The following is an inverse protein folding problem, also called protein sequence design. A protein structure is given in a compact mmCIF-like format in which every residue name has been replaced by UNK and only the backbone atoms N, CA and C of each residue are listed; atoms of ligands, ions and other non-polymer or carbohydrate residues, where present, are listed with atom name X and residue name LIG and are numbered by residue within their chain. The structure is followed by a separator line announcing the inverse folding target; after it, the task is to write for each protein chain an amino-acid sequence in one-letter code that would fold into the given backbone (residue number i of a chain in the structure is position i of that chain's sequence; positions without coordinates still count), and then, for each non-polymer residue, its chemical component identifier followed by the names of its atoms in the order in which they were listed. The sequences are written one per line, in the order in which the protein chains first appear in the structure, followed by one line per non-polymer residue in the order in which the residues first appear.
data_IF_253816806841
#
_entry.id   IF_253816806841
#
_cell.length_a   1.000
_cell.length_b   1.000
_cell.length_c   1.000
_cell.angle_alpha   90.00
_cell.angle_beta   90.00
_cell.angle_gamma   90.00
#
_symmetry.space_group_name_H-M   'P 1'
#
loop_
_entity.id
_entity.type
_entity.pdbx_description
1 polymer ?
#
# COMPACT_ATOMS: atom_id res chain seq x y z
N UNK A 1 8.81 -21.68 -2.79
CA UNK A 1 8.33 -23.14 -2.56
C UNK A 1 7.19 -22.88 -1.36
N UNK A 2 8.00 -22.52 -0.38
CA UNK A 2 6.95 -22.04 1.05
C UNK A 2 5.59 -21.55 0.78
N UNK A 3 5.51 -20.48 -0.10
CA UNK A 3 4.17 -19.71 -0.90
C UNK A 3 3.39 -19.86 -1.58
N UNK A 4 3.77 -21.66 -2.47
CA UNK A 4 3.09 -22.15 -2.90
C UNK A 4 2.12 -23.16 -2.55
N UNK A 5 3.32 -24.02 -1.35
CA UNK A 5 2.88 -24.96 -0.40
C UNK A 5 1.42 -24.68 0.48
N UNK A 6 1.79 -23.32 1.10
CA UNK A 6 0.77 -22.62 1.77
C UNK A 6 -0.65 -22.16 0.92
N UNK A 7 -0.77 -21.73 0.02
CA UNK A 7 -1.63 -21.49 -0.74
C UNK A 7 -2.48 -22.47 -1.15
N UNK A 8 -1.29 -23.66 -1.13
CA UNK A 8 -2.38 -24.75 -1.64
C UNK A 8 -3.31 -25.84 -0.42
N UNK A 9 -3.11 -25.55 0.66
CA UNK A 9 -3.67 -25.77 1.97
C UNK A 9 -5.01 -24.82 2.60
N UNK A 10 -4.74 -23.41 2.22
CA UNK A 10 -5.16 -22.02 2.40
C UNK A 10 -5.83 -21.64 1.42
N UNK A 11 -7.32 -22.26 0.98
CA UNK A 11 -7.99 -21.82 -0.58
C UNK A 11 -8.84 -20.69 -0.06
N UNK A 12 -8.92 -20.14 1.09
CA UNK A 12 -9.30 -18.74 1.60
C UNK A 12 -8.34 -17.31 0.75
N UNK A 13 -7.28 -17.75 0.71
CA UNK A 13 -6.01 -16.74 0.36
C UNK A 13 -5.40 -16.55 -0.72
N UNK A 14 -6.14 -15.32 -1.49
CA UNK A 14 -6.03 -15.21 -2.73
C UNK A 14 -4.60 -15.31 -3.22
N UNK A 15 -3.98 -14.09 -2.30
CA UNK A 15 -2.39 -13.93 -2.67
C UNK A 15 -1.26 -14.15 -1.55
N UNK A 16 0.10 -14.15 -1.89
CA UNK A 16 0.72 -13.80 -0.83
C UNK A 16 2.01 -13.50 -1.30
N UNK A 17 2.64 -12.66 -0.34
CA UNK A 17 4.36 -12.43 -0.39
C UNK A 17 5.03 -13.04 0.33
N UNK A 18 6.69 -13.32 -0.16
CA UNK A 18 7.52 -13.55 1.01
C UNK A 18 7.81 -11.69 1.92
N UNK A 19 8.92 -12.02 3.02
CA UNK A 19 9.34 -11.31 3.97
C UNK A 19 10.89 -10.98 2.77
N UNK A 20 10.65 -9.49 2.68
CA UNK A 20 11.51 -8.73 2.25
C UNK A 20 12.05 -7.89 2.42
N UNK A 21 13.81 -8.33 2.24
CA UNK A 21 14.90 -8.27 2.73
C UNK A 21 15.86 -6.76 1.70
N UNK A 22 16.62 -6.41 2.23
CA UNK A 22 16.99 -5.15 1.41
C UNK A 22 18.19 -6.06 0.53
N UNK A 23 18.82 -6.26 -0.28
CA UNK A 23 19.88 -6.35 -1.08
C UNK A 23 21.64 -5.80 -0.36
N UNK A 24 20.99 -4.66 -0.26
CA UNK A 24 22.38 -3.44 0.66
C UNK A 24 22.69 -3.89 1.97
N UNK A 25 21.85 -4.37 2.97
CA UNK A 25 21.52 -4.25 4.21
C UNK A 25 21.30 -5.41 4.58
N UNK A 26 21.47 -6.84 4.23
CA UNK A 26 20.98 -7.73 4.37
C UNK A 26 20.27 -8.50 5.56
N UNK A 27 20.12 -7.61 7.00
CA UNK A 27 20.26 -7.75 8.12
C UNK A 27 18.96 -6.88 8.34
N UNK A 28 18.32 -6.03 7.30
CA UNK A 28 17.23 -5.17 7.26
C UNK A 28 15.99 -5.54 6.50
N UNK A 29 14.90 -5.25 6.73
CA UNK A 29 13.54 -5.28 5.57
C UNK A 29 13.81 -4.33 4.52
N UNK A 30 13.24 -4.30 3.54
CA UNK A 30 13.32 -3.44 2.50
C UNK A 30 12.09 -2.91 2.46
N UNK A 31 12.59 -1.67 2.00
CA UNK A 31 11.51 0.04 1.87
C UNK A 31 10.29 -0.64 1.27
N UNK A 32 10.12 -1.46 0.03
CA UNK A 32 9.03 -1.56 -0.56
C UNK A 32 8.36 -3.56 -0.16
N UNK A 33 7.61 -3.46 0.54
CA UNK A 33 6.78 -4.62 1.14
C UNK A 33 7.10 -5.14 2.58
N UNK A 34 8.48 -4.80 3.00
CA UNK A 34 8.79 -5.65 4.09
C UNK A 34 8.17 -7.28 4.40
N UNK A 35 7.97 -7.25 5.62
CA UNK A 35 7.12 -8.25 6.06
C UNK A 35 5.56 -8.10 5.76
N UNK A 36 5.34 -7.61 5.22
CA UNK A 36 3.82 -7.21 4.78
C UNK A 36 3.34 -5.84 4.76
N UNK A 37 2.21 -5.37 3.43
CA UNK A 37 1.41 -4.06 3.77
C UNK A 37 0.56 -4.00 4.39
N UNK A 38 0.12 -3.44 5.19
CA UNK A 38 -0.88 -1.97 5.71
C UNK A 38 -1.39 -1.11 4.92
N UNK A 39 -2.55 -0.68 5.52
CA UNK A 39 -3.15 0.84 4.97
C UNK A 39 -3.78 1.39 6.34
N UNK A 40 -3.70 2.53 6.41
CA UNK A 40 -4.39 3.32 6.87
C UNK A 40 -6.03 4.17 6.45
N UNK A 41 -6.00 4.68 7.65
CA UNK A 41 -7.51 5.13 7.66
C UNK A 41 -7.54 6.53 6.24
N UNK A 42 -6.40 7.15 5.60
CA UNK A 42 -6.58 7.81 4.81
C UNK A 42 -5.85 7.42 3.60
N UNK A 43 -5.40 5.98 3.52
CA UNK A 43 -5.03 5.24 2.59
C UNK A 43 -3.23 5.75 2.05
N UNK A 44 -2.73 5.80 3.26
CA UNK A 44 -1.15 5.82 3.57
C UNK A 44 -0.40 4.06 3.35
N UNK A 45 0.17 3.52 2.75
CA UNK A 45 0.80 2.57 2.83
C UNK A 45 2.07 2.50 3.83
N UNK A 46 1.93 1.65 4.26
CA UNK A 46 2.93 1.21 5.17
C UNK A 46 3.10 -0.46 5.61
N UNK A 47 4.46 -1.03 6.27
CA UNK A 47 4.54 -2.37 6.41
C UNK A 47 5.22 -2.57 7.99
N UNK A 48 4.64 -3.95 7.67
CA UNK A 48 5.41 -4.55 8.99
C UNK A 48 7.12 -4.88 8.48
N UNK A 49 7.68 -3.80 9.67
CA UNK A 49 9.46 -3.78 9.41
C UNK A 49 9.20 -2.52 8.61
N UNK A 50 8.61 -1.53 8.48
CA UNK A 50 8.90 -0.13 8.15
C UNK A 50 7.78 0.86 8.11
N UNK A 51 7.84 1.73 8.65
CA UNK A 51 7.15 3.33 9.08
C UNK A 51 7.54 4.24 7.86
N UNK A 52 6.82 5.02 6.94
CA UNK A 52 7.48 5.97 6.63
C UNK A 52 8.64 5.55 5.95
N UNK A 53 9.72 6.85 6.40
CA UNK A 53 10.93 6.18 5.74
C UNK A 53 12.19 5.55 6.96
N UNK A 54 11.60 5.27 8.21
CA UNK A 54 12.15 3.95 9.24
C UNK A 54 11.90 3.01 8.27
N UNK A 55 12.92 2.18 8.36
CA UNK A 55 13.60 0.74 8.05
C UNK A 55 13.80 -0.53 9.56
N UNK A 56 13.69 -1.53 9.68
CA UNK A 56 13.73 -1.95 10.74
C UNK A 56 14.69 -2.95 10.21
N UNK A 57 15.04 -3.34 11.29
CA UNK A 57 15.95 -4.88 11.44
C UNK A 57 15.51 -5.51 10.89
N UNK A 58 15.84 -7.08 10.73
CA UNK A 58 15.14 -8.03 10.70
C UNK A 58 16.05 -9.05 11.75
N UNK A 59 14.94 -9.16 13.27
CA UNK A 59 15.88 -9.67 14.24
C UNK A 59 14.78 -10.96 14.57
N UNK A 60 13.57 -11.18 13.77
CA UNK A 60 12.85 -12.44 13.66
C UNK A 60 11.65 -11.92 13.77
N UNK A 61 11.67 -11.36 14.76
CA UNK A 61 10.46 -10.24 14.97
C UNK A 61 9.19 -10.12 14.17
N UNK A 62 9.03 -10.63 12.74
CA UNK A 62 8.20 -10.99 11.79
C UNK A 62 8.02 -12.30 11.22
N UNK A 63 8.61 -13.09 11.71
CA UNK A 63 8.40 -14.65 11.13
C UNK A 63 7.13 -15.52 11.49
N UNK A 64 6.18 -14.98 11.82
CA UNK A 64 4.91 -15.36 12.05
C UNK A 64 3.65 -15.09 10.63
N UNK A 65 3.47 -16.16 9.83
CA UNK A 65 2.39 -15.75 8.90
C UNK A 65 1.14 -15.14 9.59
N UNK A 66 0.68 -13.84 8.89
CA UNK A 66 -0.41 -13.19 9.57
C UNK A 66 -1.05 -12.74 7.83
N UNK A 67 -2.01 -12.65 8.03
CA UNK A 67 -3.02 -11.55 6.83
C UNK A 67 -2.65 -10.18 6.69
N UNK A 68 -2.01 -9.88 6.00
CA UNK A 68 -2.06 -8.65 5.11
C UNK A 68 -2.79 -7.70 4.72
N UNK A 69 -2.84 -6.49 4.28
CA UNK A 69 -3.79 -6.03 3.28
C UNK A 69 -3.29 -5.80 2.23
N UNK A 70 -1.81 -5.40 1.58
CA UNK A 70 -1.92 -5.68 -0.13
C UNK A 70 0.19 -6.42 0.31
N UNK A 71 0.32 -7.17 -0.88
CA UNK A 71 1.41 -7.93 -1.22
C UNK A 71 2.12 -6.80 -2.00
N UNK A 72 3.62 -6.92 -2.22
CA UNK A 72 4.62 -5.91 -2.89
C UNK A 72 4.42 -6.69 -4.44
N UNK A 73 4.14 -5.73 -5.27
CA UNK A 73 4.55 -6.11 -6.42
C UNK A 73 6.20 -6.72 -6.74
N UNK A 74 6.57 -6.74 -5.83
CA UNK A 74 8.44 -7.18 -6.03
C UNK A 74 8.40 -8.48 -5.68
N UNK A 75 7.61 -9.23 -5.25
CA UNK A 75 7.57 -10.79 -5.38
C UNK A 75 5.68 -11.35 -4.63
N UNK A 76 4.60 -10.82 -5.54
CA UNK A 76 3.54 -10.59 -4.94
C UNK A 76 3.19 -12.76 -6.10
N UNK A 77 2.61 -13.62 -5.25
CA UNK A 77 2.08 -14.71 -6.04
C UNK A 77 0.78 -14.79 -5.47
N UNK A 78 -0.09 -14.71 -6.41
CA UNK A 78 -1.78 -14.43 -6.68
C UNK A 78 -2.09 -15.85 -7.75
N UNK A 79 -3.10 -16.39 -7.46
CA UNK A 79 -3.87 -17.37 -7.66
C UNK A 79 -4.96 -16.97 -9.01
N UNK A 80 -4.25 -17.40 -10.01
CA UNK A 80 -5.02 -16.94 -11.44
C UNK A 80 -6.51 -16.60 -11.88
N UNK A 81 -6.81 -17.33 -10.31
CA UNK A 81 -8.38 -17.31 -10.91
C UNK A 81 -8.75 -16.26 -10.22
N UNK A 82 -8.35 -15.90 -9.06
CA UNK A 82 -8.52 -14.74 -8.18
C UNK A 82 -8.31 -13.42 -8.86
N UNK A 83 -7.52 -13.67 -9.79
CA UNK A 83 -7.12 -12.65 -10.37
C UNK A 83 -7.08 -11.88 -11.67
N UNK A 84 -7.93 -12.89 -12.00
CA UNK A 84 -9.20 -12.55 -13.33
C UNK A 84 -9.91 -12.35 -13.08
N UNK A 85 -10.90 -12.72 -12.11
CA UNK A 85 -12.10 -12.23 -11.25
C UNK A 85 -12.27 -10.83 -10.97
N UNK A 86 -10.57 -10.26 -10.06
CA UNK A 86 -10.89 -9.11 -10.19
C UNK A 86 -10.19 -7.80 -11.12
N UNK A 87 -10.04 -8.62 -12.38
CA UNK A 87 -9.76 -8.09 -13.62
C UNK A 87 -8.47 -7.65 -13.73
N UNK A 88 -7.65 -8.10 -12.83
CA UNK A 88 -5.56 -7.89 -12.86
C UNK A 88 -5.37 -6.53 -12.05
N UNK A 89 -3.94 -6.52 -12.86
CA UNK A 89 -3.68 -4.68 -12.27
C UNK A 89 -4.13 -4.14 -13.45
N UNK A 90 -4.48 -2.55 -12.54
CA UNK A 90 -4.98 -1.60 -13.63
C UNK A 90 -4.09 -1.12 -14.46
N UNK A 91 -4.03 -1.01 -15.70
CA UNK A 91 -2.80 -0.09 -16.40
C UNK A 91 -2.79 0.88 -16.60
N UNK A 92 -4.13 1.78 -16.02
CA UNK A 92 -4.14 3.18 -16.35
C UNK A 92 -2.92 3.88 -15.32
N UNK A 93 -2.98 3.13 -13.62
CA UNK A 93 -1.82 3.59 -12.88
C UNK A 93 -0.15 3.84 -13.55
N UNK A 94 0.37 3.05 -14.36
CA UNK A 94 1.50 2.98 -15.12
C UNK A 94 2.20 2.30 -13.97
N UNK A 95 2.71 2.55 -12.67
CA UNK A 95 3.53 2.41 -12.09
C UNK A 95 3.36 3.17 -10.23
N UNK A 96 3.35 2.06 -9.29
CA UNK A 96 2.86 2.68 -7.97
C UNK A 96 1.70 2.14 -7.41
N UNK A 97 1.16 1.74 -6.67
CA UNK A 97 -0.18 1.89 -6.12
C UNK A 97 -1.13 1.05 -6.71
N UNK A 98 -0.85 0.12 -8.27
CA UNK A 98 -1.15 -0.26 -8.88
C UNK A 98 -1.80 -1.96 -8.05
N UNK A 99 -0.40 -2.63 -7.23
CA UNK A 99 -0.71 -3.76 -6.30
C UNK A 99 -1.43 -3.72 -5.13
N UNK A 100 -1.36 -2.14 -4.68
CA UNK A 100 -2.22 -1.63 -3.67
C UNK A 100 -3.99 -2.11 -3.76
N UNK A 101 -4.12 -1.76 -4.93
CA UNK A 101 -5.31 -1.48 -5.39
C UNK A 101 -6.04 -3.32 -6.03
N UNK A 102 -4.84 -3.49 -6.29
CA UNK A 102 -5.53 -5.08 -6.67
C UNK A 102 -5.71 -5.77 -5.45
N UNK A 103 -4.52 -5.55 -4.64
CA UNK A 103 -4.82 -6.06 -3.44
C UNK A 103 -6.49 -5.63 -2.44
N UNK A 104 -6.86 -4.41 -2.32
CA UNK A 104 -7.92 -3.86 -1.52
C UNK A 104 -9.32 -4.61 -2.45
N UNK A 105 -9.26 -4.67 -3.64
CA UNK A 105 -10.33 -5.32 -4.66
C UNK A 105 -10.31 -6.50 -4.37
N UNK A 106 -9.63 -7.65 -3.82
CA UNK A 106 -9.62 -8.73 -3.54
C UNK A 106 -9.94 -8.84 -1.88
N UNK A 107 -9.33 -8.21 -0.89
CA UNK A 107 -9.70 -7.95 0.09
C UNK A 107 -11.35 -7.63 0.12
N UNK A 108 -11.67 -6.48 -0.19
CA UNK A 108 -12.68 -6.17 -0.52
C UNK A 108 -13.73 -7.08 -0.90
N UNK A 109 -13.59 -8.41 -1.47
CA UNK A 109 -14.76 -9.23 -2.33
C UNK A 109 -14.15 -10.63 -1.10
N UNK A 110 -13.41 -10.25 0.30
CA UNK A 110 -13.90 -11.17 0.99
C UNK A 110 -12.54 -12.65 1.00
N UNK A 111 -11.59 -11.88 0.21
CA UNK A 111 -9.99 -13.14 -0.23
C UNK A 111 -9.25 -12.52 0.60
N UNK A 112 -8.53 -13.21 1.37
CA UNK A 112 -7.41 -13.56 2.09
C UNK A 112 -6.32 -13.13 1.27
N UNK A 113 -5.17 -12.40 2.19
CA UNK A 113 -3.52 -11.99 1.41
C UNK A 113 -2.60 -12.29 2.54
N UNK A 114 -1.98 -12.65 2.65
CA UNK A 114 -0.88 -13.65 3.34
C UNK A 114 0.57 -12.75 3.17
N UNK A 115 1.25 -12.29 4.56
CA UNK A 115 2.85 -12.63 4.66
C UNK A 115 3.25 -13.82 4.48
N UNK A 116 3.91 -14.34 4.02
CA UNK A 116 4.94 -16.09 3.99
C UNK A 116 6.30 -15.85 4.36
N UNK A 117 6.64 -15.54 5.63
CA UNK A 117 8.20 -15.40 5.77
C UNK A 117 9.02 -16.57 6.20
N UNK A 118 8.68 -17.70 6.27
CA UNK A 118 9.63 -18.37 5.42
C UNK A 118 10.00 -18.23 4.25
N UNK A 119 9.56 -17.88 3.50
CA UNK A 119 10.27 -17.62 1.70
C UNK A 119 10.90 -15.71 1.84
N UNK A 120 11.77 -15.91 1.22
CA UNK A 120 13.01 -14.87 2.17
C UNK A 120 12.91 -14.39 0.49
N UNK A 121 13.41 -13.12 0.48
CA UNK A 121 13.29 -12.25 -1.10
C UNK A 121 14.46 -11.08 -0.43
N UNK A 122 15.70 -11.02 -1.35
CA UNK A 122 16.33 -10.05 -1.56
C UNK A 122 16.08 -8.73 -2.22
N UNK A 123 15.82 -7.72 -2.24
CA UNK A 123 15.71 -7.05 -3.49
C UNK A 123 16.11 -5.88 -3.21
N UNK A 124 16.51 -4.97 -4.53
CA UNK A 124 17.33 -3.77 -4.71
C UNK A 124 17.16 -2.58 -4.25
N UNK A 125 15.54 -2.57 -4.75
CA UNK A 125 14.97 -1.54 -4.30
C UNK A 125 15.84 0.02 -5.36
N UNK A 126 14.73 0.86 -5.44
CA UNK A 126 14.90 1.75 -6.45
C UNK A 126 15.17 1.96 -7.90
N UNK A 127 15.96 0.31 -8.17
CA UNK A 127 16.29 0.03 -9.57
C UNK A 127 15.58 0.96 -10.76
N UNK A 128 13.96 0.96 -10.62
CA UNK A 128 13.39 1.75 -11.97
C UNK A 128 13.47 3.33 -11.66
N UNK A 129 13.27 3.73 -10.39
CA UNK A 129 12.90 5.12 -10.42
C UNK A 129 13.83 5.51 -9.01
N UNK A 130 14.65 6.89 -8.94
CA UNK A 130 15.20 7.12 -7.64
C UNK A 130 14.38 7.61 -6.53
N UNK A 131 14.53 7.48 -5.46
CA UNK A 131 13.42 8.30 -4.12
C UNK A 131 13.29 9.11 -4.57
N UNK A 132 14.31 10.34 -4.64
CA UNK A 132 14.19 11.72 -5.07
C UNK A 132 13.49 12.01 -6.27
N UNK A 133 12.95 11.20 -7.14
CA UNK A 133 12.38 11.42 -8.63
C UNK A 133 11.35 12.04 -8.31
N UNK A 134 10.86 13.29 -8.87
CA UNK A 134 9.55 14.03 -8.99
C UNK A 134 8.70 13.42 -9.55
N UNK A 135 8.63 12.21 -10.64
CA UNK A 135 7.51 11.83 -11.63
C UNK A 135 7.34 10.47 -10.60
N UNK A 136 8.14 9.90 -9.65
CA UNK A 136 7.72 9.12 -8.70
C UNK A 136 6.98 9.67 -7.31
N UNK A 137 7.08 10.87 -6.98
CA UNK A 137 6.42 11.65 -6.30
C UNK A 137 4.99 12.00 -7.14
N UNK A 138 4.73 12.18 -7.75
CA UNK A 138 3.77 12.65 -8.79
C UNK A 138 2.90 11.42 -8.76
N UNK A 139 3.20 10.45 -9.68
CA UNK A 139 2.64 8.88 -9.80
C UNK A 139 2.45 8.36 -8.51
N UNK A 140 2.52 7.96 -6.75
CA UNK A 140 2.06 8.03 -5.59
C UNK A 140 1.40 9.15 -5.42
N UNK A 141 0.95 10.50 -5.48
CA UNK A 141 0.14 11.40 -4.67
C UNK A 141 -1.42 10.85 -5.80
N UNK A 142 -1.50 10.82 -7.38
CA UNK A 142 -2.27 10.44 -8.32
C UNK A 142 -2.94 9.17 -8.00
N UNK A 143 -1.67 8.10 -8.01
CA UNK A 143 -2.26 6.87 -8.26
C UNK A 143 -3.15 6.11 -7.01
N UNK A 144 -2.59 7.05 -5.26
CA UNK A 144 -3.00 6.47 -4.28
C UNK A 144 -4.50 7.33 -3.75
N UNK A 145 -4.62 9.02 -4.66
CA UNK A 145 -6.30 9.14 -5.10
C UNK A 145 -6.93 8.22 -6.13
N UNK A 146 -6.96 7.89 -6.75
CA UNK A 146 -7.19 7.23 -7.72
C UNK A 146 -7.56 6.01 -7.20
N UNK A 147 -6.95 5.60 -6.63
CA UNK A 147 -7.34 4.10 -5.25
C UNK A 147 -7.91 4.21 -4.76
N UNK A 148 -7.91 5.32 -3.36
CA UNK A 148 -9.41 5.73 -2.57
C UNK A 148 -10.33 5.84 -3.26
N UNK A 149 -10.53 6.31 -4.48
CA UNK A 149 -11.52 7.07 -5.14
C UNK A 149 -12.03 5.21 -5.79
N UNK A 150 -11.49 4.70 -6.27
CA UNK A 150 -12.16 3.44 -7.01
C UNK A 150 -12.51 2.07 -5.38
N UNK A 151 -12.09 2.59 -4.30
CA UNK A 151 -12.29 1.52 -3.42
C UNK A 151 -12.73 2.18 -2.40
N UNK A 152 -12.93 3.11 -1.45
CA UNK A 152 -13.91 3.83 -0.53
C UNK A 152 -15.22 3.58 -0.49
N UNK A 153 -15.80 3.13 0.39
CA UNK A 153 -17.53 3.56 0.73
C UNK A 153 -17.51 4.92 0.32
N UNK A 154 -18.93 5.11 -0.25
CA UNK A 154 -18.98 6.22 -0.21
C UNK A 154 -19.49 7.55 0.51
N UNK A 155 -19.68 6.56 1.75
CA UNK A 155 -19.76 7.48 3.21
C UNK A 155 -18.72 7.76 3.77
N UNK A 156 -17.49 7.25 3.49
CA UNK A 156 -16.32 7.51 3.77
C UNK A 156 -15.42 8.40 2.58
N UNK A 157 -15.58 8.73 1.66
CA UNK A 157 -14.85 9.25 0.40
C UNK A 157 -14.36 10.54 0.22
N UNK A 158 -15.59 11.34 1.16
CA UNK A 158 -15.83 12.33 0.58
C UNK A 158 -14.84 13.38 2.11
N UNK A 159 -15.00 12.67 3.02
CA UNK A 159 -14.61 12.98 4.27
C UNK A 159 -13.06 12.89 4.15
N UNK A 160 -12.77 11.91 3.64
CA UNK A 160 -11.10 10.83 3.48
C UNK A 160 -10.47 11.76 2.48
N UNK A 161 -11.29 12.48 1.41
CA UNK A 161 -10.82 13.23 0.70
C UNK A 161 -10.24 14.52 0.38
N UNK A 162 -10.86 15.33 1.27
CA UNK A 162 -11.02 16.48 1.92
C UNK A 162 -9.83 16.37 2.88
N UNK A 163 -9.70 15.54 4.07
CA UNK A 163 -8.34 15.23 4.92
C UNK A 163 -7.06 15.39 3.81
N UNK A 164 -7.61 14.36 2.91
CA UNK A 164 -5.79 13.92 2.17
C UNK A 164 -5.94 15.30 1.41
N UNK A 165 -6.84 16.29 0.94
CA UNK A 165 -6.22 17.48 0.74
C UNK A 165 -5.30 17.87 1.30
N UNK A 166 -5.81 18.55 2.59
CA UNK A 166 -5.40 19.10 3.69
C UNK A 166 -3.98 18.50 3.82
N UNK A 167 -3.71 17.64 4.02
CA UNK A 167 -2.49 16.77 3.89
C UNK A 167 -1.66 16.79 2.27
N UNK A 168 -1.81 16.55 1.48
CA UNK A 168 -1.33 16.67 0.38
C UNK A 168 -0.71 18.06 0.19
N UNK A 169 -1.35 19.18 0.33
CA UNK A 169 -0.65 20.44 0.66
C UNK A 169 0.43 21.06 1.58
N UNK A 170 -0.03 20.33 2.43
CA UNK A 170 1.21 20.17 4.28
C UNK A 170 2.42 19.34 3.17
N UNK A 171 2.07 18.40 2.44
CA UNK A 171 3.47 17.48 2.00
C UNK A 171 3.87 18.19 0.76
N UNK A 172 3.02 19.35 0.37
CA UNK A 172 3.57 20.13 -0.75
C UNK A 172 4.69 21.25 -0.09
N UNK A 173 3.87 22.06 1.14
CA UNK A 173 4.61 22.86 1.81
C UNK A 173 6.06 22.30 2.22
N UNK A 174 6.20 21.35 3.08
CA UNK A 174 7.46 20.45 3.61
C UNK A 174 8.30 20.43 2.54
N UNK A 175 7.89 20.07 0.71
CA UNK A 175 8.90 19.87 -0.07
C UNK A 175 9.32 21.72 0.59
N UNK A 176 8.75 22.52 0.10
CA UNK A 176 9.20 23.84 -0.48
C UNK A 176 10.17 24.27 0.57
N UNK A 177 9.50 23.86 1.78
CA UNK A 177 10.43 24.52 3.36
C UNK A 177 11.97 23.80 2.70
N UNK A 178 12.16 22.30 1.99
CA UNK A 178 13.49 21.96 1.80
C UNK A 178 14.00 22.69 0.67
N UNK A 179 13.55 23.32 0.23
CA UNK A 179 13.59 23.66 -1.33
C UNK A 179 13.90 22.89 -2.55
N UNK A 180 12.85 21.71 -1.91
CA UNK A 180 12.62 21.18 -3.13
C UNK A 180 11.19 21.46 -3.77
N UNK A 181 11.35 22.39 -4.96
CA UNK A 181 9.80 22.66 -6.29
C UNK A 181 9.65 21.69 -6.51
N UNK A 182 10.86 20.77 -7.41
CA UNK A 182 10.25 20.19 -8.04
C UNK A 182 9.46 18.88 -7.59
N UNK A 183 9.40 18.33 -6.20
CA UNK A 183 8.50 17.49 -5.87
C UNK A 183 7.12 18.38 -5.33
N UNK A 184 7.31 19.31 -4.66
CA UNK A 184 6.02 20.05 -4.59
C UNK A 184 5.63 20.52 -5.33
N UNK A 185 6.01 20.80 -6.84
CA UNK A 185 4.87 21.02 -7.71
C UNK A 185 4.39 19.29 -8.32
N UNK A 186 5.04 18.32 -8.55
CA UNK A 186 4.71 17.04 -8.78
C UNK A 186 3.24 16.81 -7.78
N UNK A 187 3.46 17.17 -6.75
CA UNK A 187 2.20 17.07 -5.81
C UNK A 187 0.59 17.60 -6.31
N UNK A 188 0.98 18.71 -6.28
CA UNK A 188 -0.03 19.91 -7.20
C UNK A 188 0.03 19.38 -8.40
N UNK A 189 0.55 19.10 -9.18
CA UNK A 189 0.00 18.49 -10.23
C UNK A 189 -0.52 16.93 -9.78
N UNK A 190 -0.09 16.29 -9.56
CA UNK A 190 -0.87 14.92 -8.89
C UNK A 190 -2.34 15.11 -8.25
N UNK A 191 -2.25 15.99 -8.06
CA UNK A 191 -3.76 16.25 -7.52
C UNK A 191 -5.31 17.08 -8.70
N UNK A 192 -4.33 17.80 -9.34
CA UNK A 192 -5.09 18.68 -10.35
C UNK A 192 -4.94 17.38 -11.97
N UNK A 193 -4.22 16.35 -11.83
CA UNK A 193 -4.75 15.17 -13.09
C UNK A 193 -5.51 14.39 -12.28
N UNK A 194 -5.73 13.76 -10.65
CA UNK A 194 -6.19 13.00 -10.45
C UNK A 194 -7.69 13.84 -10.56
N UNK A 195 -8.12 14.75 -10.60
CA UNK A 195 -9.53 15.68 -10.68
C UNK A 195 -9.97 15.15 -12.26
N UNK A 196 -8.74 15.65 -13.23
CA UNK A 196 -9.05 15.53 -14.67
C UNK A 196 -9.38 13.57 -15.34
N UNK A 197 -8.28 12.86 -14.38
CA UNK A 197 -8.53 11.41 -14.89
C UNK A 197 -9.98 10.63 -14.31
N UNK A 198 -10.21 11.14 -12.99
CA UNK A 198 -11.40 10.69 -11.97
C UNK A 198 -12.59 10.00 -13.03
N UNK A 199 -13.45 10.73 -13.56
CA UNK A 199 -14.32 10.52 -14.34
C UNK A 199 -14.35 8.83 -14.97
N UNK A 200 -12.73 8.57 -15.85
CA UNK A 200 -12.52 7.33 -15.98
C UNK A 200 -12.66 6.23 -15.82
N UNK A 201 -12.49 6.39 -14.28
CA UNK A 201 -12.63 5.13 -13.17
C UNK A 201 -14.10 4.87 -12.62
N UNK A 202 -14.96 6.41 -12.63
CA UNK A 202 -16.14 6.20 -12.42
C UNK A 202 -17.13 4.36 -12.24
N UNK A 203 -16.43 3.77 -13.74
CA UNK A 203 -17.24 2.37 -13.84
C UNK A 203 -16.77 1.50 -12.74
N UNK A 204 -14.91 1.26 -13.39
CA UNK A 204 -14.25 0.65 -12.58
C UNK A 204 -14.82 1.00 -10.58
N UNK A 205 -15.38 2.10 -10.21
CA UNK A 205 -15.64 2.08 -8.79
C UNK A 205 -17.17 1.44 -8.65
N UNK A 206 -17.87 1.90 -9.30
CA UNK A 206 -19.63 1.48 -9.19
C UNK A 206 -18.89 -0.69 -8.96
N UNK A 207 -18.32 -1.17 -10.08
CA UNK A 207 -17.92 -2.55 -9.93
C UNK A 207 -17.47 -2.41 -8.60
N UNK A 208 -16.29 -2.16 -8.14
CA UNK A 208 -16.05 -2.34 -7.13
C UNK A 208 -16.76 -2.27 -5.81
N UNK A 209 -17.47 -1.40 -5.69
CA UNK A 209 -18.95 -1.15 -4.61
C UNK A 209 -19.58 -1.87 -5.00
N UNK A 210 -19.99 -2.79 -5.71
CA UNK A 210 -21.32 -3.66 -6.07
C UNK A 210 -20.84 -5.17 -5.42
N UNK A 211 -19.20 -5.43 -5.92
CA UNK A 211 -19.14 -6.76 -5.77
C UNK A 211 -18.35 -6.59 -4.41
N UNK A 212 -18.12 -5.41 -3.29
CA UNK A 212 -18.18 -5.43 -2.22
C UNK A 212 -18.63 -6.28 -1.35
N UNK A 213 -18.00 -7.34 -0.35
CA UNK A 213 -18.52 -8.29 0.35
C UNK A 213 -18.24 -8.05 1.85
N UNK A 214 -16.96 -7.33 2.25
CA UNK A 214 -16.66 -7.28 3.72
C UNK A 214 -16.94 -5.71 3.94
N UNK A 215 -17.34 -5.20 4.90
CA UNK A 215 -17.43 -3.70 5.03
C UNK A 215 -15.91 -3.27 5.60
N UNK A 216 -15.57 -3.96 6.50
CA UNK A 216 -14.42 -3.69 7.75
C UNK A 216 -13.35 -4.57 6.96
N UNK A 217 -12.40 -4.04 6.54
CA UNK A 217 -10.81 -4.85 6.15
C UNK A 217 -10.00 -4.57 7.70
N UNK A 218 -9.66 -5.97 7.91
CA UNK A 218 -9.40 -5.55 9.39
C UNK A 218 -7.70 -4.73 9.16
N UNK A 219 -6.91 -4.90 8.06
CA UNK A 219 -5.85 -4.55 7.85
C UNK A 219 -5.60 -3.48 7.75
N UNK A 220 -6.85 -2.45 7.49
CA UNK A 220 -6.85 -1.07 7.08
C UNK A 220 -6.96 -0.53 8.42
N UNK A 221 -5.46 0.09 9.19
CA UNK A 221 -5.73 0.35 10.69
C UNK A 221 -7.06 1.64 10.67
N UNK A 222 -7.70 1.91 11.70
CA UNK A 222 -8.43 2.77 11.79
C UNK A 222 -7.85 4.48 12.94
N UNK A 223 -6.35 4.19 12.79
CA UNK A 223 -5.85 5.25 13.17
C UNK A 223 -5.12 5.38 11.69
N UNK A 224 -4.19 7.06 11.97
CA UNK A 224 -3.18 7.77 10.73
C UNK A 224 -2.35 7.17 11.56
N UNK A 225 -1.36 6.75 10.42
CA UNK A 225 -0.10 6.48 10.74
C UNK A 225 0.83 7.70 10.53
N UNK A 226 0.16 8.49 9.83
CA UNK A 226 1.34 9.89 10.05
C UNK A 226 1.18 10.80 11.34
N UNK A 227 0.10 10.12 12.12
CA UNK A 227 -0.74 11.04 13.27
C UNK A 227 0.59 10.41 14.39
N UNK A 228 0.42 8.74 13.97
CA UNK A 228 1.29 7.68 15.26
C UNK A 228 2.67 8.09 14.85
N UNK A 229 3.17 8.07 13.85
CA UNK A 229 5.01 8.53 13.32
C UNK A 229 5.39 9.53 14.11
N UNK A 230 4.82 11.14 13.41
CA UNK A 230 5.13 12.48 13.49
C UNK A 230 4.64 12.96 14.91
N UNK A 231 3.28 12.55 15.61
CA UNK A 231 2.87 13.35 17.06
C UNK A 231 3.31 12.27 18.06
N UNK A 232 2.99 11.10 17.80
CA UNK A 232 3.39 9.79 18.96
C UNK A 232 4.65 9.46 18.84
N UNK A 233 5.09 9.66 18.19
CA UNK A 233 6.66 9.17 18.04
C UNK A 233 7.01 7.47 17.40
N UNK A 234 5.75 6.85 17.38
CA UNK A 234 5.82 5.60 16.87
C UNK A 234 6.24 5.10 15.61
N UNK A 235 7.62 4.68 15.91
CA UNK A 235 8.80 4.49 14.35
C UNK A 235 8.91 3.45 14.02
N UNK A 236 8.38 2.35 14.86
CA UNK A 236 8.71 1.05 14.45
C UNK A 236 6.73 0.27 14.42
N UNK A 237 6.96 -0.83 13.60
CA UNK A 237 5.26 -1.35 13.52
C UNK A 237 5.04 -1.57 14.82
N UNK A 238 5.60 -2.80 15.93
CA UNK A 238 5.51 -3.41 17.23
C UNK A 238 4.74 -2.20 18.02
N UNK A 239 5.07 -1.01 17.71
CA UNK A 239 5.17 0.27 18.53
C UNK A 239 2.84 0.45 18.30
N UNK A 240 3.06 0.06 17.12
CA UNK A 240 1.26 0.13 16.76
C UNK A 240 0.48 -0.94 17.78
N UNK A 241 -0.59 0.26 18.35
CA UNK A 241 -1.40 -1.08 19.42
C UNK A 241 -2.39 -1.47 18.52
N UNK A 242 -2.93 -1.18 17.67
CA UNK A 242 -4.09 -1.38 16.82
C UNK A 242 -4.01 -2.57 15.70
N UNK A 243 -2.35 -3.02 15.72
CA UNK A 243 -2.44 -4.23 14.72
C UNK A 243 -1.45 -4.93 15.78
N UNK A 244 -1.69 -4.90 16.52
CA UNK A 244 -0.84 -6.31 17.25
C UNK A 244 -2.38 -7.55 17.82
N UNK A 245 -1.51 -8.56 15.95
CA UNK A 245 -2.17 -9.95 16.54
C UNK A 245 -1.31 -11.12 16.80
#
# INVERSE_FOLDING_TARGET
EPMIAYLDIHPEVAACQPKIRSWRQKDHFEYAGAAGGFLDKYGYPFCRGRIMGVVEKDEGQYDKVIPVFWATGAALVIRRADYKEVGGLDGRFFAHMEEIDLCWRLRSRGREIVCVPQSKVYHVGGATLKKENPRKTFLNFRNNLVMLYKNLPAEELNKVMRIRACLDYVAAFVFLLKGDWDNACAVMRARKEYKQIRPSFSSSREENMRKKRLDLIPERTKNSILWQFYVRGCKRFSQLSDLKG
#
